data_IF_657256500155
#
_entry.id   IF_657256500155
#
_cell.length_a   1.000
_cell.length_b   1.000
_cell.length_c   1.000
_cell.angle_alpha   90.00
_cell.angle_beta   90.00
_cell.angle_gamma   90.00
#
_symmetry.space_group_name_H-M   'P 1'
#
loop_
_entity.id
_entity.type
_entity.pdbx_description
1 polymer ?
#
# COMPACT_ATOMS: atom_id res chain seq x y z
N UNK A 1 -4.99 -4.06 -13.49
CA UNK A 1 -4.92 -2.90 -12.57
C UNK A 1 -6.22 -3.26 -11.96
N UNK A 2 -6.62 -2.92 -10.69
CA UNK A 2 -7.37 -2.54 -9.31
C UNK A 2 -8.42 -1.53 -9.55
N UNK A 3 -9.40 -1.51 -9.29
CA UNK A 3 -10.55 -0.54 -9.20
C UNK A 3 -11.42 -1.32 -7.96
N UNK A 4 -12.12 -0.13 -7.33
CA UNK A 4 -12.85 -0.16 -5.96
C UNK A 4 -13.52 -1.60 -6.48
N UNK A 5 -14.55 -1.92 -7.57
CA UNK A 5 -15.41 -2.33 -7.95
C UNK A 5 -14.19 -3.83 -8.03
N UNK A 6 -12.96 -4.00 -8.42
CA UNK A 6 -12.62 -5.31 -8.35
C UNK A 6 -12.05 -5.79 -7.21
N UNK A 7 -11.67 -4.56 -6.37
CA UNK A 7 -11.51 -5.27 -4.61
C UNK A 7 -12.44 -5.52 -3.70
N UNK A 8 -13.81 -5.40 -4.13
CA UNK A 8 -15.14 -5.96 -4.17
C UNK A 8 -15.16 -7.26 -4.24
N UNK A 9 -14.91 -7.52 -5.69
CA UNK A 9 -15.32 -8.44 -6.20
C UNK A 9 -14.51 -9.62 -5.88
N UNK A 10 -13.42 -9.22 -5.79
CA UNK A 10 -12.07 -10.51 -5.18
C UNK A 10 -12.00 -10.25 -4.03
N UNK A 11 -12.36 -10.00 -3.04
CA UNK A 11 -11.68 -9.74 -1.22
C UNK A 11 -13.00 -9.72 -1.10
N UNK A 12 -14.03 -8.95 -1.16
CA UNK A 12 -15.32 -8.76 -0.50
C UNK A 12 -15.53 -8.21 0.62
N UNK A 13 -14.42 -7.08 0.22
CA UNK A 13 -14.24 -6.18 1.47
C UNK A 13 -14.60 -5.16 1.19
N UNK A 14 -14.99 -3.62 1.78
CA UNK A 14 -14.91 -2.54 1.17
C UNK A 14 -13.30 -2.01 0.59
N UNK A 15 -13.50 -1.14 -0.31
CA UNK A 15 -11.94 -0.69 -0.73
C UNK A 15 -11.53 0.26 0.68
N UNK A 16 -12.07 0.55 1.15
CA UNK A 16 -11.26 1.47 2.29
C UNK A 16 -11.12 0.10 3.35
N UNK A 17 -11.43 -0.73 3.53
CA UNK A 17 -11.10 -1.80 4.33
C UNK A 17 -9.47 -2.66 3.67
N UNK A 18 -9.15 -2.29 2.93
CA UNK A 18 -8.45 -3.27 2.19
C UNK A 18 -7.17 -3.08 2.71
N UNK A 19 -6.45 -1.87 3.78
CA UNK A 19 -4.96 -2.12 4.47
C UNK A 19 -5.54 -2.55 5.44
N UNK A 20 -6.54 -2.63 6.63
CA UNK A 20 -7.12 -3.42 7.32
C UNK A 20 -6.84 -5.18 7.12
N UNK A 21 -7.04 -5.38 5.47
CA UNK A 21 -7.74 -6.76 5.41
C UNK A 21 -5.94 -7.58 4.60
N UNK A 22 -5.06 -6.21 4.72
CA UNK A 22 -3.83 -6.85 4.51
C UNK A 22 -3.40 -7.01 5.95
N UNK A 23 -2.95 -6.24 6.85
CA UNK A 23 -3.17 -6.20 8.08
C UNK A 23 -2.99 -7.79 8.48
N UNK A 24 -4.66 -8.28 8.49
CA UNK A 24 -4.89 -9.02 9.24
C UNK A 24 -4.15 -10.52 8.67
N UNK A 25 -3.98 -10.43 6.94
CA UNK A 25 -3.78 -11.47 6.02
C UNK A 25 -2.29 -11.35 6.12
N UNK A 26 -1.55 -10.75 6.03
CA UNK A 26 -0.41 -10.25 5.86
C UNK A 26 0.42 -9.88 4.22
N UNK A 27 1.29 -9.25 4.39
CA UNK A 27 1.72 -8.90 2.88
C UNK A 27 3.44 -9.63 2.69
N UNK A 28 2.88 -10.96 1.60
CA UNK A 28 3.97 -11.64 1.36
C UNK A 28 5.38 -10.67 0.80
N UNK A 29 4.77 -10.21 0.04
CA UNK A 29 5.97 -9.02 -0.70
C UNK A 29 6.95 -7.80 0.00
N UNK A 30 6.13 -7.68 1.16
CA UNK A 30 7.08 -6.94 1.76
C UNK A 30 7.50 -7.28 2.90
N UNK A 31 7.57 -8.59 3.39
CA UNK A 31 7.99 -9.75 4.15
C UNK A 31 6.69 -8.99 5.61
N UNK A 32 5.38 -8.78 5.53
CA UNK A 32 4.88 -8.30 6.99
C UNK A 32 3.69 -9.48 7.11
N UNK A 33 3.97 -10.35 8.20
CA UNK A 33 3.34 -11.35 8.66
C UNK A 33 1.58 -10.82 9.47
N UNK A 34 0.82 -11.89 8.54
CA UNK A 34 -0.57 -11.20 8.94
C UNK A 34 -0.62 -12.52 10.59
N UNK A 35 -2.27 -12.52 10.83
CA UNK A 35 -2.54 -12.89 12.07
C UNK A 35 -2.15 -14.26 12.17
N UNK A 36 -1.40 -15.11 12.94
CA UNK A 36 -0.73 -16.62 12.67
C UNK A 36 -2.39 -17.19 13.24
N UNK A 37 -2.92 -18.32 12.08
CA UNK A 37 -4.13 -18.93 11.81
C UNK A 37 -4.84 -18.77 11.36
N UNK A 38 -5.07 -17.05 11.15
CA UNK A 38 -6.14 -16.34 10.02
C UNK A 38 -5.76 -16.37 8.94
N UNK A 39 -6.98 -17.31 8.41
CA UNK A 39 -7.16 -17.28 6.60
C UNK A 39 -8.04 -16.79 6.48
N UNK A 40 -8.56 -16.32 4.73
CA UNK A 40 -9.66 -15.50 4.24
C UNK A 40 -11.16 -16.42 4.99
N UNK A 41 -11.38 -17.46 4.57
CA UNK A 41 -12.63 -17.78 5.71
C UNK A 41 -12.72 -17.60 7.01
N UNK A 42 -11.37 -17.59 7.44
CA UNK A 42 -11.53 -17.14 9.26
C UNK A 42 -12.19 -16.18 9.30
N UNK A 43 -11.34 -14.79 8.14
CA UNK A 43 -11.38 -13.64 8.74
C UNK A 43 -12.85 -13.15 7.93
N UNK A 44 -13.65 -13.49 7.50
CA UNK A 44 -14.53 -12.97 6.82
C UNK A 44 -16.16 -13.63 7.90
N UNK A 45 -15.58 -14.78 8.64
CA UNK A 45 -16.24 -15.50 9.42
C UNK A 45 -16.24 -14.35 10.86
N UNK A 46 -14.99 -13.76 11.44
CA UNK A 46 -14.65 -13.29 12.45
C UNK A 46 -15.11 -11.75 12.75
N UNK A 47 -14.87 -10.90 11.15
CA UNK A 47 -14.57 -9.65 10.92
C UNK A 47 -15.53 -9.74 9.91
N UNK A 48 -16.74 -9.71 9.65
CA UNK A 48 -18.01 -10.02 9.12
C UNK A 48 -18.02 -8.30 8.80
N UNK A 49 -18.25 -7.49 9.66
CA UNK A 49 -17.89 -5.94 9.54
C UNK A 49 -17.44 -5.51 8.17
N UNK A 50 -15.73 -5.78 7.55
CA UNK A 50 -14.95 -5.55 6.98
C UNK A 50 -15.56 -5.72 5.31
N UNK A 51 -16.68 -6.52 5.36
CA UNK A 51 -17.79 -6.37 4.53
C UNK A 51 -18.69 -5.46 4.16
N UNK A 52 -19.34 -4.87 4.71
CA UNK A 52 -20.65 -4.35 4.93
C UNK A 52 -19.94 -3.15 5.25
N UNK A 53 -19.27 -2.68 6.19
CA UNK A 53 -19.02 -0.44 6.36
C UNK A 53 -17.57 -0.89 6.28
N UNK A 54 -17.19 0.94 6.33
CA UNK A 54 -15.60 0.80 6.32
C UNK A 54 -15.39 0.61 7.72
N UNK A 55 -13.84 0.24 8.21
CA UNK A 55 -13.81 0.04 9.78
C UNK A 55 -12.53 0.77 9.57
N UNK A 56 -11.97 1.81 10.86
CA UNK A 56 -10.88 1.90 11.30
C UNK A 56 -9.48 0.94 11.73
N UNK A 57 -8.53 1.17 12.54
CA UNK A 57 -7.77 0.12 13.26
C UNK A 57 -8.88 -0.11 14.48
N UNK A 58 -9.17 1.42 15.02
CA UNK A 58 -9.62 1.02 16.40
C UNK A 58 -11.19 0.67 16.57
N UNK A 59 -11.87 0.49 15.28
CA UNK A 59 -13.12 -0.61 15.13
C UNK A 59 -12.67 -1.77 15.06
N UNK A 60 -11.05 -2.32 14.99
CA UNK A 60 -10.91 -3.68 15.24
C UNK A 60 -10.68 -3.95 15.92
N UNK A 61 -10.01 -3.02 17.07
CA UNK A 61 -9.57 -3.31 18.36
C UNK A 61 -10.65 -3.51 19.18
N UNK A 62 -11.67 -2.66 18.62
CA UNK A 62 -12.69 -2.62 19.69
C UNK A 62 -13.88 -3.78 19.80
N UNK A 63 -14.17 -4.48 18.23
CA UNK A 63 -14.21 -5.71 18.26
C UNK A 63 -13.34 -6.92 18.47
N UNK A 64 -12.08 -6.92 18.52
CA UNK A 64 -11.22 -7.95 19.01
C UNK A 64 -11.45 -7.91 20.53
N UNK A 65 -11.51 -6.79 21.35
CA UNK A 65 -11.82 -7.02 22.85
C UNK A 65 -13.14 -7.22 23.23
N UNK A 66 -14.48 -6.95 22.71
CA UNK A 66 -15.32 -7.52 22.74
C UNK A 66 -15.83 -8.90 22.99
N UNK A 67 -14.90 -9.51 21.62
CA UNK A 67 -15.15 -10.98 21.31
C UNK A 67 -14.01 -11.73 21.64
N UNK A 68 -12.95 -11.24 22.83
CA UNK A 68 -12.27 -11.65 23.95
C UNK A 68 -12.51 -12.82 24.05
N UNK A 69 -11.83 -13.91 23.96
CA UNK A 69 -12.67 -15.36 24.69
C UNK A 69 -13.62 -15.99 23.76
N UNK A 70 -13.66 -15.66 22.23
CA UNK A 70 -14.85 -16.38 21.81
C UNK A 70 -14.31 -17.19 20.54
N UNK A 71 -12.85 -16.53 20.42
CA UNK A 71 -11.92 -17.44 19.73
C UNK A 71 -10.20 -16.90 19.76
N UNK A 72 -9.47 -17.94 19.66
CA UNK A 72 -7.89 -17.49 20.02
C UNK A 72 -7.83 -16.14 18.54
N UNK A 73 -7.85 -16.11 17.70
CA UNK A 73 -7.64 -15.02 16.73
C UNK A 73 -8.09 -13.48 17.39
N UNK A 74 -9.23 -13.48 18.46
CA UNK A 74 -9.17 -12.29 18.77
C UNK A 74 -8.17 -11.94 19.91
N UNK A 75 -7.57 -12.59 20.75
CA UNK A 75 -6.29 -12.17 21.28
C UNK A 75 -5.00 -12.60 20.90
N UNK A 76 -5.00 -13.05 19.54
CA UNK A 76 -3.67 -12.93 18.63
C UNK A 76 -4.28 -11.41 18.12
N UNK A 77 -5.12 -10.91 17.73
CA UNK A 77 -5.13 -9.29 17.19
C UNK A 77 -4.54 -8.61 18.32
N UNK A 78 -4.76 -8.81 19.54
CA UNK A 78 -4.58 -7.56 21.37
C UNK A 78 -3.60 -7.65 21.67
N UNK A 79 -2.38 -9.26 20.91
CA UNK A 79 -1.17 -9.84 22.26
C UNK A 79 -0.21 -8.82 22.09
N UNK A 80 -0.02 -8.19 20.76
CA UNK A 80 0.81 -6.92 20.25
C UNK A 80 0.75 -5.49 20.10
N UNK A 81 -0.25 -4.87 20.12
CA UNK A 81 -1.17 -4.00 19.73
C UNK A 81 -0.24 -2.98 18.83
N UNK A 82 1.01 -2.96 19.59
CA UNK A 82 2.13 -1.55 19.06
C UNK A 82 3.04 -1.73 18.27
N UNK A 83 2.90 -3.05 17.65
CA UNK A 83 3.65 -3.82 16.34
C UNK A 83 2.21 -3.96 15.65
N UNK A 84 1.17 -4.20 15.81
CA UNK A 84 0.33 -4.19 15.03
C UNK A 84 -0.40 -2.56 14.26
N UNK A 85 -0.34 -1.75 15.27
CA UNK A 85 -0.10 -0.28 14.80
C UNK A 85 0.93 -0.19 14.18
N UNK A 86 2.47 0.02 14.36
CA UNK A 86 3.14 0.21 13.36
C UNK A 86 3.02 -0.82 12.64
N UNK A 87 2.95 -1.65 12.01
CA UNK A 87 2.34 -2.61 10.83
C UNK A 87 1.62 -1.65 9.91
N UNK A 88 0.24 -0.84 10.54
CA UNK A 88 -0.71 -0.48 9.88
C UNK A 88 0.35 0.88 9.26
N UNK A 89 0.93 1.38 9.98
CA UNK A 89 1.25 3.04 9.99
C UNK A 89 2.45 2.76 8.71
N UNK A 90 3.28 1.82 9.06
CA UNK A 90 4.39 1.36 7.44
C UNK A 90 3.54 1.22 5.93
N UNK A 91 2.49 -0.12 6.76
CA UNK A 91 1.54 0.00 5.33
C UNK A 91 0.41 0.97 4.58
N UNK A 92 0.36 2.18 5.42
CA UNK A 92 -0.84 3.46 5.25
C UNK A 92 0.38 4.23 4.13
N UNK A 93 0.29 4.10 3.37
CA UNK A 93 0.52 4.83 1.50
C UNK A 93 0.06 6.25 1.78
N UNK A 94 -1.20 6.15 2.15
CA UNK A 94 -2.03 7.76 2.55
C UNK A 94 -0.98 8.59 3.60
N UNK A 95 -0.40 8.22 4.47
CA UNK A 95 0.07 8.96 5.45
C UNK A 95 1.56 8.19 6.01
N UNK A 96 2.40 8.41 4.64
CA UNK A 96 3.64 8.36 4.75
C UNK A 96 4.38 9.11 5.81
N UNK A 97 5.02 8.64 6.77
CA UNK A 97 6.24 8.58 7.55
C UNK A 97 7.41 9.40 6.98
N UNK A 98 7.16 10.87 6.71
CA UNK A 98 7.56 11.49 6.46
C UNK A 98 7.41 12.95 7.04
N UNK A 99 8.33 13.18 7.57
CA UNK A 99 8.12 14.43 8.54
C UNK A 99 7.71 15.68 7.79
N UNK A 100 7.47 16.98 8.38
CA UNK A 100 7.09 17.91 7.95
C UNK A 100 7.69 19.02 7.23
N UNK A 101 9.32 18.38 7.62
CA UNK A 101 9.99 19.60 6.68
C UNK A 101 10.79 18.85 5.82
N UNK A 102 10.49 18.01 5.28
CA UNK A 102 10.79 16.72 4.46
C UNK A 102 9.43 17.01 3.43
N UNK A 103 8.31 16.81 3.66
CA UNK A 103 7.21 17.01 2.88
C UNK A 103 7.36 18.29 2.46
N UNK A 104 7.80 19.79 3.07
CA UNK A 104 7.76 20.76 2.33
C UNK A 104 8.90 21.03 1.29
N UNK A 105 9.88 20.29 1.67
CA UNK A 105 11.05 20.40 0.89
C UNK A 105 10.77 19.48 -0.39
N UNK A 106 10.46 18.43 -0.52
CA UNK A 106 9.96 17.65 -1.36
C UNK A 106 8.13 18.70 -2.24
N UNK A 107 7.64 19.45 -1.73
CA UNK A 107 6.58 20.34 -2.59
C UNK A 107 7.41 21.44 -2.92
N UNK A 108 8.30 21.98 -2.74
CA UNK A 108 9.02 23.39 -3.20
C UNK A 108 10.00 22.52 -4.22
N UNK A 109 10.55 21.54 -3.93
CA UNK A 109 11.60 20.79 -5.19
C UNK A 109 10.37 20.97 -6.16
N UNK A 110 9.52 20.01 -6.18
CA UNK A 110 8.13 19.48 -6.66
C UNK A 110 8.20 20.43 -7.94
N UNK A 111 7.83 21.40 -6.93
CA UNK A 111 6.70 23.16 -7.61
C UNK A 111 7.94 24.18 -8.23
N UNK A 112 9.47 24.13 -7.95
CA UNK A 112 10.51 25.17 -8.31
C UNK A 112 10.85 23.93 -9.56
N UNK A 113 11.34 22.31 -10.12
CA UNK A 113 12.34 22.10 -10.53
C UNK A 113 11.95 22.17 -11.70
N UNK A 114 12.54 22.68 -12.86
CA UNK A 114 11.88 22.68 -14.17
C UNK A 114 11.57 21.32 -14.94
N UNK A 115 10.41 20.50 -15.06
CA UNK A 115 10.45 19.63 -16.05
C UNK A 115 11.45 19.18 -17.25
N UNK A 116 13.15 18.68 -16.90
CA UNK A 116 13.91 18.89 -18.10
C UNK A 116 13.86 17.29 -18.41
N UNK A 117 13.33 17.16 -19.72
CA UNK A 117 13.41 15.68 -20.48
C UNK A 117 14.58 15.74 -20.94
N UNK A 118 15.60 15.02 -20.09
CA UNK A 118 16.87 14.87 -20.68
C UNK A 118 16.85 12.79 -21.37
N UNK A 119 16.16 12.46 -22.26
CA UNK A 119 16.40 11.03 -22.64
C UNK A 119 17.80 10.24 -22.62
N UNK A 120 19.02 10.72 -23.14
CA UNK A 120 20.48 10.21 -23.11
C UNK A 120 20.36 10.28 -21.28
N UNK A 121 20.43 11.26 -20.68
CA UNK A 121 20.51 11.13 -18.82
C UNK A 121 19.46 9.63 -18.29
N UNK A 122 18.77 9.62 -18.84
CA UNK A 122 17.63 8.58 -18.24
C UNK A 122 18.35 7.37 -18.48
N UNK A 123 18.73 6.86 -19.88
CA UNK A 123 19.55 6.09 -20.33
C UNK A 123 20.43 5.45 -19.33
N UNK A 124 21.64 6.51 -19.41
CA UNK A 124 22.96 6.26 -18.66
C UNK A 124 22.42 6.17 -17.00
N UNK A 125 21.86 6.48 -16.38
CA UNK A 125 20.99 6.09 -15.04
C UNK A 125 20.69 4.45 -15.19
N UNK A 126 19.46 4.10 -16.08
CA UNK A 126 19.23 3.00 -16.41
C UNK A 126 20.55 2.26 -16.59
N UNK A 127 21.23 2.22 -17.34
CA UNK A 127 22.40 1.17 -17.42
C UNK A 127 23.67 1.15 -16.41
N UNK A 128 23.41 2.39 -15.87
CA UNK A 128 24.29 2.15 -14.34
C UNK A 128 23.60 1.65 -12.91
N UNK A 129 22.49 1.35 -13.21
CA UNK A 129 22.18 1.04 -12.33
C UNK A 129 21.25 -0.28 -12.92
N UNK A 130 22.14 -0.80 -13.95
CA UNK A 130 21.79 -2.00 -14.21
C UNK A 130 20.75 -3.16 -14.17
N UNK A 131 19.36 -2.04 -14.78
CA UNK A 131 18.16 -2.65 -15.48
C UNK A 131 17.97 -2.69 -16.32
N UNK A 132 18.52 -2.85 -17.06
CA UNK A 132 18.51 -4.00 -18.93
C UNK A 132 18.09 -5.51 -18.30
N UNK A 133 17.07 -4.92 -19.21
CA UNK A 133 15.81 -6.06 -19.36
C UNK A 133 14.70 -6.11 -18.66
N UNK A 134 14.27 -5.03 -17.68
CA UNK A 134 13.27 -4.23 -17.33
C UNK A 134 12.52 -3.72 -18.31
N UNK A 135 13.15 -3.29 -18.98
CA UNK A 135 12.33 -2.25 -20.29
C UNK A 135 12.89 -3.26 -21.81
N UNK A 136 12.38 -3.56 -22.24
CA UNK A 136 12.34 -4.13 -23.53
C UNK A 136 13.08 -3.40 -24.33
N UNK A 137 12.67 -1.69 -24.63
CA UNK A 137 13.26 -1.29 -25.42
C UNK A 137 12.94 -0.02 -24.79
N UNK A 138 13.76 0.84 -24.11
CA UNK A 138 14.36 2.30 -23.29
C UNK A 138 14.18 3.35 -24.68
N UNK A 139 14.11 3.66 -25.54
CA UNK A 139 14.35 4.55 -26.08
C UNK A 139 12.49 4.98 -26.83
N UNK A 140 12.38 3.33 -26.85
CA UNK A 140 10.61 3.19 -27.58
C UNK A 140 9.99 3.51 -26.35
N UNK A 141 10.06 3.04 -25.33
CA UNK A 141 9.39 3.34 -24.15
C UNK A 141 9.47 4.58 -23.44
N UNK A 142 10.62 5.82 -23.76
CA UNK A 142 10.67 6.90 -23.20
C UNK A 142 9.69 7.80 -24.54
N UNK A 143 10.45 7.38 -25.34
CA UNK A 143 9.29 8.04 -27.00
C UNK A 143 7.66 7.90 -26.17
N UNK A 144 6.93 7.16 -26.67
CA UNK A 144 5.91 6.92 -25.53
C UNK A 144 5.26 7.13 -24.65
N UNK A 145 6.00 7.04 -23.68
CA UNK A 145 5.40 7.54 -22.40
C UNK A 145 5.57 9.00 -22.14
N UNK A 146 6.34 9.87 -22.42
CA UNK A 146 6.94 11.13 -22.11
C UNK A 146 6.73 11.81 -22.96
N UNK A 147 6.64 11.59 -24.53
CA UNK A 147 6.09 12.22 -25.48
C UNK A 147 5.74 13.72 -25.27
N UNK A 148 4.42 13.92 -24.41
CA UNK A 148 3.96 14.91 -24.21
C UNK A 148 5.11 15.93 -23.48
N UNK A 149 5.84 15.94 -23.11
CA UNK A 149 7.13 16.61 -22.87
C UNK A 149 8.47 17.19 -23.69
N UNK A 150 8.15 16.58 -24.92
CA UNK A 150 8.83 17.10 -25.92
C UNK A 150 7.80 18.20 -26.44
N UNK A 151 6.72 18.40 -26.46
CA UNK A 151 5.97 18.89 -27.12
C UNK A 151 5.73 20.74 -26.74
N UNK A 152 5.98 20.85 -25.34
CA UNK A 152 6.21 22.00 -24.72
C UNK A 152 7.17 23.09 -25.11
N UNK A 153 7.98 22.93 -26.39
CA UNK A 153 9.40 23.80 -26.67
C UNK A 153 8.89 24.72 -27.84
#
# INVERSE_FOLDING_TARGET
>A
FYTEQTVKDKFKITPHNFLLYKLLMGDSSDGINGIKGLGPKGLYKRFPELTERDMSLDDLLDISENKLGEHIIYARVLHDIELLENKYKVMDLSNPMIDDKDKMFIDKFVENTPLNYLPSQFIEMYNQDQLGGIIRNVDIWLKDNFKNLLEDK
#
